data_IF_968929985484
#
_entry.id   IF_968929985484
#
_cell.length_a   1.000
_cell.length_b   1.000
_cell.length_c   1.000
_cell.angle_alpha   90.00
_cell.angle_beta   90.00
_cell.angle_gamma   90.00
#
_symmetry.space_group_name_H-M   'P 1'
#
loop_
_entity.id
_entity.type
_entity.pdbx_description
1 polymer ?
#
# COMPACT_ATOMS: atom_id res chain seq x y z
N UNK A 1 -6.22 -24.01 28.87
CA UNK A 1 -7.38 -23.22 28.54
C UNK A 1 -8.54 -24.03 27.88
N UNK A 2 -9.87 -23.66 28.38
CA UNK A 2 -10.76 -24.68 28.37
C UNK A 2 -11.95 -24.34 26.99
N UNK A 3 -12.75 -25.25 26.85
CA UNK A 3 -13.31 -24.98 25.17
C UNK A 3 -14.07 -23.91 25.42
N UNK A 4 -15.09 -23.54 26.25
CA UNK A 4 -15.81 -22.41 26.58
C UNK A 4 -14.94 -20.99 26.32
N UNK A 5 -13.56 -21.35 26.89
CA UNK A 5 -13.00 -19.38 26.90
C UNK A 5 -12.60 -19.49 25.58
N UNK A 6 -12.52 -20.54 24.70
CA UNK A 6 -12.19 -20.48 23.00
C UNK A 6 -13.85 -19.90 22.33
N UNK A 7 -14.93 -20.42 22.88
CA UNK A 7 -15.80 -20.09 22.44
C UNK A 7 -16.35 -18.29 22.72
N UNK A 8 -16.21 -18.31 24.24
CA UNK A 8 -16.55 -16.76 24.38
C UNK A 8 -15.91 -15.75 23.50
N UNK A 9 -14.39 -16.37 23.63
CA UNK A 9 -13.25 -15.42 22.78
C UNK A 9 -14.13 -15.38 21.29
N UNK A 10 -14.56 -16.47 20.73
CA UNK A 10 -14.94 -16.14 19.30
C UNK A 10 -16.46 -14.99 19.40
N UNK A 11 -17.08 -15.39 19.94
CA UNK A 11 -18.33 -14.70 20.37
C UNK A 11 -17.98 -13.17 21.00
N UNK A 12 -16.53 -12.75 21.64
CA UNK A 12 -16.51 -11.76 21.92
C UNK A 12 -16.29 -10.38 20.69
N UNK A 13 -17.32 -9.95 20.68
CA UNK A 13 -17.42 -8.55 19.36
C UNK A 13 -16.22 -7.67 19.85
N UNK A 14 -15.11 -7.21 19.03
CA UNK A 14 -14.41 -5.54 19.09
C UNK A 14 -15.27 -4.73 20.16
N UNK A 15 -16.31 -5.01 20.23
CA UNK A 15 -17.02 -3.78 21.25
C UNK A 15 -16.73 -4.41 22.90
N UNK A 16 -16.92 -5.34 22.84
CA UNK A 16 -16.65 -6.04 24.09
C UNK A 16 -15.67 -5.78 24.95
N UNK A 17 -14.55 -5.21 24.22
CA UNK A 17 -13.10 -4.56 24.99
C UNK A 17 -13.09 -4.13 26.42
N UNK A 18 -13.02 -4.16 27.75
CA UNK A 18 -13.04 -3.93 28.93
C UNK A 18 -12.75 -2.60 29.12
N UNK A 19 -11.25 -2.35 28.10
CA UNK A 19 -10.65 -1.45 28.11
C UNK A 19 -11.47 0.09 27.45
N UNK A 20 -12.73 -0.33 26.64
CA UNK A 20 -13.73 0.84 26.35
C UNK A 20 -14.35 1.12 27.36
N UNK A 21 -14.81 0.41 28.36
CA UNK A 21 -15.13 1.00 29.96
C UNK A 21 -14.49 1.71 30.85
N UNK A 22 -13.00 1.47 30.75
CA UNK A 22 -12.45 2.00 31.79
C UNK A 22 -11.75 3.22 31.71
N UNK A 23 -11.98 3.75 30.15
CA UNK A 23 -11.66 5.45 29.78
C UNK A 23 -9.75 5.57 30.32
N UNK A 24 -8.94 4.27 30.98
CA UNK A 24 -7.96 4.59 31.17
C UNK A 24 -6.67 4.77 30.62
N UNK A 25 -6.60 4.36 28.90
CA UNK A 25 -6.27 4.36 27.90
C UNK A 25 -6.51 4.65 26.52
N UNK A 26 -6.85 5.29 25.83
CA UNK A 26 -7.42 5.41 24.36
C UNK A 26 -6.14 5.14 23.04
N UNK A 27 -6.75 4.42 22.44
CA UNK A 27 -5.51 4.17 21.16
C UNK A 27 -5.37 5.58 20.53
N UNK A 28 -4.63 5.87 20.17
CA UNK A 28 -4.11 6.94 19.77
C UNK A 28 -2.68 7.21 18.68
N UNK A 29 -2.68 7.97 17.62
CA UNK A 29 -1.42 8.00 16.92
C UNK A 29 -0.28 9.39 17.25
N UNK A 30 -0.88 10.49 17.87
CA UNK A 30 -0.58 11.62 17.89
C UNK A 30 0.24 11.45 19.63
N UNK A 31 -0.87 10.86 20.22
CA UNK A 31 -0.67 11.64 21.95
C UNK A 31 -0.62 10.14 22.94
N UNK A 32 0.27 10.18 23.81
CA UNK A 32 0.53 8.60 24.71
C UNK A 32 -0.82 8.74 25.34
N UNK A 33 -1.21 7.15 24.97
CA UNK A 33 -2.69 6.81 25.51
C UNK A 33 -3.24 7.34 26.57
N UNK A 34 -2.35 7.72 27.81
CA UNK A 34 -3.01 8.34 28.76
C UNK A 34 -3.74 9.70 28.81
N UNK A 35 -2.68 10.18 27.91
CA UNK A 35 -2.98 11.71 27.77
C UNK A 35 -4.20 12.15 26.40
N UNK A 36 -4.10 11.35 25.74
CA UNK A 36 -5.40 10.68 24.85
C UNK A 36 -6.23 10.36 25.60
N UNK A 37 -6.67 9.70 26.66
CA UNK A 37 -7.95 9.47 27.75
C UNK A 37 -8.62 10.98 28.11
N UNK A 38 -7.48 11.83 28.68
CA UNK A 38 -7.80 12.67 29.46
C UNK A 38 -8.43 13.73 28.44
N UNK A 39 -8.45 14.03 26.81
CA UNK A 39 -8.87 14.77 25.72
C UNK A 39 -10.33 14.44 25.43
N UNK A 40 -11.23 15.67 24.87
CA UNK A 40 -12.11 15.24 24.47
C UNK A 40 -12.37 15.15 23.31
N UNK A 41 -13.91 14.60 22.26
CA UNK A 41 -14.03 14.52 21.48
C UNK A 41 -13.97 15.58 20.46
N UNK A 42 -14.58 17.04 21.14
CA UNK A 42 -14.50 17.82 20.55
C UNK A 42 -12.88 18.34 20.06
N UNK A 43 -12.07 18.08 20.61
CA UNK A 43 -10.90 18.49 20.59
C UNK A 43 -9.84 17.37 19.12
N UNK A 44 -10.51 16.61 19.51
CA UNK A 44 -10.01 15.24 18.81
C UNK A 44 -10.47 15.72 16.90
N UNK A 45 -11.81 15.92 16.51
CA UNK A 45 -12.53 17.04 15.83
C UNK A 45 -12.09 17.35 15.27
N UNK A 46 -11.65 18.47 16.21
CA UNK A 46 -11.28 20.13 15.43
C UNK A 46 -9.55 19.81 15.25
N UNK A 47 -9.46 18.95 15.83
CA UNK A 47 -7.63 18.44 15.13
C UNK A 47 -7.72 18.27 14.16
N UNK A 48 -8.53 17.35 13.89
CA UNK A 48 -8.84 16.75 12.39
C UNK A 48 -9.03 16.96 11.25
N UNK A 49 -10.23 18.08 11.51
CA UNK A 49 -11.05 19.28 10.78
C UNK A 49 -9.26 20.73 10.27
N UNK A 50 -8.82 20.56 11.56
CA UNK A 50 -7.77 21.53 10.63
C UNK A 50 -6.40 20.65 10.47
N UNK A 51 -6.18 19.32 10.39
CA UNK A 51 -5.35 18.42 9.70
C UNK A 51 -5.45 18.71 8.17
N UNK A 52 -7.41 18.39 7.80
CA UNK A 52 -7.94 18.25 6.44
C UNK A 52 -7.92 19.17 5.75
N UNK A 53 -7.95 21.28 6.31
CA UNK A 53 -7.76 22.11 5.90
C UNK A 53 -6.01 22.31 5.76
N UNK A 54 -5.16 22.13 6.19
CA UNK A 54 -4.29 22.27 6.17
C UNK A 54 -3.52 20.89 4.11
N UNK A 55 -4.44 19.63 4.31
CA UNK A 55 -3.99 18.96 3.41
C UNK A 55 -4.77 19.57 2.18
N UNK A 56 -5.65 20.34 2.75
CA UNK A 56 -6.96 20.98 1.13
C UNK A 56 -5.55 21.80 0.24
N UNK A 57 -4.48 22.60 1.13
CA UNK A 57 -3.85 23.46 0.75
C UNK A 57 -3.00 22.86 0.18
N UNK A 58 -2.77 21.88 0.05
CA UNK A 58 -1.71 21.22 -0.74
C UNK A 58 -2.22 20.24 -1.69
N UNK A 59 -3.78 19.26 -1.59
CA UNK A 59 -4.02 18.33 -2.37
C UNK A 59 -5.80 18.57 -2.33
N UNK A 60 -6.55 19.15 -3.57
CA UNK A 60 -7.77 19.47 -3.34
C UNK A 60 -8.81 18.49 -3.73
N UNK A 61 -8.10 17.35 -3.59
CA UNK A 61 -8.99 15.62 -3.82
C UNK A 61 -9.18 15.77 -2.70
N UNK A 62 -9.30 15.96 -1.64
CA UNK A 62 -9.00 15.72 0.21
C UNK A 62 -11.09 16.07 0.12
N UNK A 63 -11.42 17.29 -0.82
CA UNK A 63 -12.47 18.62 -0.27
C UNK A 63 -13.83 17.44 -0.37
N UNK A 64 -13.88 15.96 -1.03
CA UNK A 64 -15.13 15.17 -0.85
C UNK A 64 -15.30 14.26 0.28
N UNK A 65 -14.33 14.66 1.35
CA UNK A 65 -14.15 13.96 2.69
C UNK A 65 -14.81 14.79 3.80
N UNK A 66 -14.66 15.98 3.40
CA UNK A 66 -15.22 17.42 4.55
C UNK A 66 -17.12 17.51 4.65
N UNK A 67 -17.37 17.01 3.66
CA UNK A 67 -19.17 16.97 4.14
C UNK A 67 -19.39 15.36 4.35
N UNK A 68 -17.82 14.60 4.74
CA UNK A 68 -18.14 13.41 4.62
C UNK A 68 -17.88 12.73 6.23
N UNK A 69 -16.46 12.18 6.13
CA UNK A 69 -15.68 11.85 7.20
C UNK A 69 -15.35 13.02 8.24
N UNK A 70 -15.48 14.01 7.74
CA UNK A 70 -14.89 15.36 8.63
C UNK A 70 -16.48 16.22 9.03
N UNK A 71 -17.93 16.24 8.32
CA UNK A 71 -18.64 16.70 8.68
C UNK A 71 -19.01 17.04 10.09
N UNK A 72 -19.65 17.97 10.94
CA UNK A 72 -20.25 17.65 11.87
C UNK A 72 -21.30 17.04 12.34
N UNK A 73 -21.45 16.11 11.34
CA UNK A 73 -22.53 15.15 11.64
C UNK A 73 -21.75 13.76 12.11
N UNK A 74 -20.45 13.47 11.34
CA UNK A 74 -19.79 12.76 11.98
C UNK A 74 -19.37 12.27 13.42
N UNK A 75 -19.60 13.85 14.07
CA UNK A 75 -19.69 13.92 15.23
C UNK A 75 -20.22 13.39 16.27
N UNK A 76 -21.40 12.33 15.65
CA UNK A 76 -22.30 12.20 16.99
C UNK A 76 -22.69 10.18 15.98
N UNK A 77 -22.00 10.36 14.79
CA UNK A 77 -22.06 8.44 14.03
C UNK A 77 -21.63 7.63 14.85
N UNK A 78 -22.20 7.34 15.78
CA UNK A 78 -21.66 5.88 16.51
C UNK A 78 -21.50 4.33 15.49
N UNK A 79 -20.48 3.88 14.99
CA UNK A 79 -20.49 2.89 14.03
C UNK A 79 -20.88 1.64 14.79
N UNK A 80 -21.68 1.34 16.08
CA UNK A 80 -21.85 0.19 16.62
C UNK A 80 -22.97 -0.19 16.32
N UNK A 81 -24.01 1.22 16.48
CA UNK A 81 -25.57 1.18 16.18
C UNK A 81 -25.97 1.19 14.31
N UNK A 82 -24.97 1.41 13.91
CA UNK A 82 -25.59 1.84 12.06
C UNK A 82 -25.52 0.27 11.75
N UNK A 83 -26.16 0.39 10.60
CA UNK A 83 -26.39 -0.86 9.95
C UNK A 83 -25.42 -1.33 8.88
N UNK A 84 -25.47 -2.73 8.70
CA UNK A 84 -24.59 -2.95 7.56
C UNK A 84 -24.20 -2.80 6.76
N UNK A 85 -25.18 -2.15 5.92
CA UNK A 85 -24.97 -1.13 4.39
C UNK A 85 -23.92 0.10 4.67
N UNK A 86 -24.56 0.87 5.87
CA UNK A 86 -23.93 2.46 6.17
C UNK A 86 -22.77 2.23 5.96
N UNK A 87 -22.32 0.80 7.66
CA UNK A 87 -21.02 0.66 7.45
C UNK A 87 -19.80 0.26 6.88
N UNK A 88 -20.60 -0.69 5.83
CA UNK A 88 -19.83 -0.93 4.38
C UNK A 88 -19.25 0.54 3.00
N UNK A 89 -20.47 1.54 3.06
CA UNK A 89 -20.26 2.92 2.45
C UNK A 89 -18.94 3.58 3.26
N UNK A 90 -18.97 3.79 4.48
CA UNK A 90 -18.25 4.01 5.64
C UNK A 90 -16.69 3.74 5.56
N UNK A 91 -16.77 2.36 5.43
CA UNK A 91 -15.45 1.34 4.89
C UNK A 91 -14.76 1.67 3.69
N UNK A 92 -15.81 2.04 2.33
CA UNK A 92 -15.67 1.78 1.66
C UNK A 92 -14.83 3.60 1.63
N UNK A 93 -15.52 4.44 1.97
CA UNK A 93 -14.96 6.50 2.33
C UNK A 93 -14.01 6.32 3.01
N UNK A 94 -13.52 5.54 3.75
CA UNK A 94 -12.48 5.82 4.88
C UNK A 94 -10.93 5.30 4.34
N UNK A 95 -11.03 3.56 3.25
CA UNK A 95 -10.32 3.38 2.65
C UNK A 95 -9.93 4.00 1.15
N UNK A 96 -10.80 4.33 0.87
CA UNK A 96 -10.51 5.99 -0.04
C UNK A 96 -9.97 6.91 0.44
N UNK A 97 -10.16 7.63 1.33
CA UNK A 97 -9.13 8.42 2.28
C UNK A 97 -8.43 7.97 2.52
N UNK A 98 -7.61 6.73 3.39
CA UNK A 98 -6.62 6.24 3.46
C UNK A 98 -5.76 5.97 2.53
N UNK A 99 -6.45 5.69 1.33
CA UNK A 99 -5.11 5.55 -0.18
C UNK A 99 -5.29 6.75 -0.63
N UNK A 100 -5.93 7.63 -0.48
CA UNK A 100 -5.04 9.41 -1.13
C UNK A 100 -4.67 10.17 -0.12
N UNK A 101 -4.48 9.63 1.00
CA UNK A 101 -3.19 10.03 2.51
C UNK A 101 -2.32 9.14 2.01
N UNK A 102 -1.83 8.33 1.20
CA UNK A 102 -0.45 7.40 1.99
C UNK A 102 0.55 8.17 0.72
N UNK A 103 0.20 9.31 -0.45
CA UNK A 103 1.25 9.94 -0.71
C UNK A 103 2.02 11.14 0.69
N UNK A 104 1.04 11.01 1.46
CA UNK A 104 0.95 12.45 2.48
C UNK A 104 1.58 12.48 3.81
N UNK A 105 1.11 10.55 3.86
CA UNK A 105 1.63 9.94 5.13
C UNK A 105 2.30 10.76 6.06
N UNK A 106 3.48 10.77 5.94
CA UNK A 106 4.59 11.78 6.99
C UNK A 106 3.83 13.37 6.95
N UNK A 107 3.23 13.59 6.52
CA UNK A 107 3.04 14.98 7.05
C UNK A 107 2.19 15.63 8.15
N UNK A 108 2.46 16.21 9.06
CA UNK A 108 1.62 16.72 10.28
C UNK A 108 0.22 16.28 10.05
N UNK A 109 -0.23 17.41 9.20
CA UNK A 109 -1.80 17.21 8.84
C UNK A 109 -2.41 15.76 8.67
N UNK A 110 -1.23 14.68 8.01
CA UNK A 110 -2.08 13.74 7.67
C UNK A 110 -2.47 12.95 9.22
N UNK A 111 -1.60 12.93 9.80
CA UNK A 111 -1.41 11.87 11.30
C UNK A 111 -2.65 12.80 11.81
N UNK A 112 -2.96 13.92 12.09
CA UNK A 112 -4.22 14.93 12.68
C UNK A 112 -5.86 14.40 12.59
N UNK A 113 -5.90 13.94 10.78
CA UNK A 113 -6.78 13.39 10.36
C UNK A 113 -7.09 11.50 10.64
N UNK A 114 -5.62 10.86 10.66
CA UNK A 114 -5.90 9.47 11.12
C UNK A 114 -6.26 9.74 12.29
N UNK A 115 -5.85 10.38 13.57
CA UNK A 115 -6.38 10.73 14.74
C UNK A 115 -8.15 10.17 14.70
N UNK A 116 -7.93 11.43 14.24
CA UNK A 116 -9.59 11.69 13.97
C UNK A 116 -10.50 10.55 13.45
N UNK A 117 -9.56 9.91 12.76
CA UNK A 117 -10.65 8.29 12.16
C UNK A 117 -10.16 7.19 13.14
N UNK A 118 -9.45 7.40 14.18
CA UNK A 118 -8.90 6.27 14.88
C UNK A 118 -10.06 6.51 16.27
N UNK A 119 -10.16 7.84 16.62
CA UNK A 119 -11.19 8.10 17.82
C UNK A 119 -12.41 7.83 17.17
N UNK A 120 -12.86 8.37 16.20
CA UNK A 120 -14.07 8.13 15.74
C UNK A 120 -15.04 7.27 15.09
N UNK A 121 -13.90 6.15 14.43
CA UNK A 121 -14.47 5.15 13.90
C UNK A 121 -13.62 3.89 13.63
N UNK A 122 -12.67 3.81 14.62
CA UNK A 122 -11.88 3.28 15.07
C UNK A 122 -11.54 2.55 14.08
N UNK A 123 -10.94 2.97 12.97
CA UNK A 123 -10.23 2.21 11.77
C UNK A 123 -8.84 1.49 12.22
N UNK A 124 -8.57 1.59 13.54
CA UNK A 124 -7.43 0.72 13.80
C UNK A 124 -8.47 -0.90 14.12
N UNK A 125 -9.57 -0.91 14.48
CA UNK A 125 -10.36 -1.73 14.78
C UNK A 125 -10.74 -2.82 13.19
N UNK A 126 -11.53 -2.27 12.56
CA UNK A 126 -12.39 -2.42 11.44
C UNK A 126 -11.54 -2.13 9.79
N UNK A 127 -10.85 -1.14 9.72
CA UNK A 127 -9.93 -0.82 8.48
C UNK A 127 -8.32 -1.19 8.67
N UNK A 128 -7.83 -1.96 9.44
CA UNK A 128 -6.73 -2.48 9.82
C UNK A 128 -5.88 -2.71 8.28
N UNK A 129 -6.34 -3.15 7.94
CA UNK A 129 -5.63 -3.69 6.09
C UNK A 129 -5.86 -2.07 5.18
N UNK A 130 -6.32 -1.24 5.15
CA UNK A 130 -6.13 -0.26 4.63
C UNK A 130 -5.47 1.02 5.37
N UNK A 131 -5.29 0.58 6.57
CA UNK A 131 -4.87 1.79 7.58
C UNK A 131 -3.34 1.55 7.32
N UNK A 132 -3.24 -0.15 7.61
CA UNK A 132 -1.29 -0.96 6.98
C UNK A 132 -1.02 -0.22 5.82
N UNK A 133 -1.94 -0.22 4.83
CA UNK A 133 -1.46 -0.22 3.50
C UNK A 133 -1.18 1.08 3.28
N UNK A 134 -1.70 2.07 4.14
CA UNK A 134 -1.40 3.59 3.71
C UNK A 134 -0.03 3.90 4.63
N UNK A 135 0.17 3.12 5.54
CA UNK A 135 1.79 3.60 6.44
C UNK A 135 2.69 2.40 5.94
N UNK A 136 2.13 1.34 5.21
CA UNK A 136 3.74 0.28 4.21
C UNK A 136 4.54 1.28 3.72
N UNK A 137 4.30 1.75 2.88
CA UNK A 137 5.58 2.61 2.10
C UNK A 137 6.34 3.43 3.01
N UNK A 138 6.13 3.61 4.11
CA UNK A 138 6.86 4.27 5.20
C UNK A 138 7.58 3.32 6.46
N UNK A 139 7.44 1.90 6.32
CA UNK A 139 7.57 0.61 7.14
C UNK A 139 9.34 1.64 7.71
N UNK A 140 10.00 1.84 7.23
CA UNK A 140 11.24 2.45 8.54
C UNK A 140 11.25 3.61 9.30
N UNK A 141 10.10 4.38 9.30
CA UNK A 141 9.83 4.82 10.06
C UNK A 141 9.29 5.01 11.69
N UNK A 142 9.74 6.04 12.34
CA UNK A 142 8.82 6.11 13.96
C UNK A 142 7.47 6.01 13.39
N UNK A 143 7.09 6.50 12.58
CA UNK A 143 5.49 6.59 13.15
C UNK A 143 4.54 5.35 12.63
N UNK A 144 4.80 4.61 11.85
CA UNK A 144 4.78 3.09 11.06
C UNK A 144 4.62 2.29 12.34
N UNK A 145 5.79 2.77 13.23
CA UNK A 145 5.71 1.34 14.39
C UNK A 145 4.61 1.76 15.56
N UNK A 146 4.44 2.89 15.17
CA UNK A 146 3.24 3.78 16.06
C UNK A 146 1.80 3.17 15.76
N UNK A 147 1.36 3.53 14.57
CA UNK A 147 0.75 2.37 13.84
C UNK A 147 0.58 0.81 13.87
N UNK A 148 1.40 0.37 14.01
CA UNK A 148 1.41 -1.38 14.28
C UNK A 148 0.57 -1.35 15.79
N UNK A 149 1.66 -0.61 16.75
CA UNK A 149 1.07 -0.51 18.03
C UNK A 149 -0.45 0.01 18.17
N UNK A 150 -0.89 0.54 17.06
CA UNK A 150 -2.44 1.14 17.38
C UNK A 150 -3.27 -0.42 16.80
N UNK A 151 -2.86 -0.86 15.84
CA UNK A 151 -3.63 -2.43 15.18
C UNK A 151 -3.83 -3.10 16.46
N UNK A 152 -3.61 -3.36 17.82
CA UNK A 152 -3.78 -4.51 18.75
C UNK A 152 -3.69 -5.69 18.05
N UNK A 153 -2.33 -6.48 17.11
CA UNK A 153 -3.05 -7.48 16.70
C UNK A 153 -3.45 -8.70 17.68
N UNK A 154 -4.85 -9.23 17.47
CA UNK A 154 -4.86 -10.57 18.18
C UNK A 154 -5.31 -11.68 17.06
N UNK A 155 -4.44 -12.69 18.11
CA UNK A 155 -4.44 -13.99 17.17
C UNK A 155 -5.35 -13.90 16.12
N UNK A 156 -6.62 -13.59 16.04
CA UNK A 156 -7.69 -14.03 15.00
C UNK A 156 -7.94 -13.69 13.80
N UNK A 157 -8.25 -12.25 13.97
CA UNK A 157 -8.65 -11.24 12.62
C UNK A 157 -7.84 -10.29 11.36
N UNK A 158 -6.40 -10.38 11.76
CA UNK A 158 -5.81 -9.51 11.01
C UNK A 158 -5.29 -10.72 9.78
N UNK A 159 -5.47 -10.18 8.61
CA UNK A 159 -4.90 -11.55 7.62
C UNK A 159 -3.70 -11.69 7.58
N UNK A 160 -3.26 -13.51 7.95
CA UNK A 160 -2.36 -13.82 8.72
C UNK A 160 -1.00 -13.62 7.72
N UNK A 161 -0.74 -12.96 6.91
CA UNK A 161 0.38 -11.93 6.01
C UNK A 161 1.32 -11.12 7.34
N UNK A 162 0.28 -10.07 7.76
CA UNK A 162 0.29 -9.06 8.84
C UNK A 162 0.92 -9.93 10.11
N UNK A 163 0.62 -10.78 10.75
CA UNK A 163 1.42 -11.40 11.89
C UNK A 163 2.68 -11.74 11.76
N UNK A 164 3.12 -12.66 10.50
CA UNK A 164 4.50 -12.51 10.21
C UNK A 164 5.64 -11.92 10.12
N UNK A 165 5.05 -10.60 9.97
CA UNK A 165 5.72 -8.91 9.89
C UNK A 165 6.05 -8.70 11.03
N UNK A 166 5.05 -8.84 12.09
CA UNK A 166 5.01 -8.43 13.39
C UNK A 166 5.75 -8.86 14.45
N UNK A 167 6.34 -10.26 14.14
CA UNK A 167 7.00 -10.87 15.41
C UNK A 167 8.46 -10.19 16.01
N UNK A 168 8.51 -9.00 15.55
CA UNK A 168 9.10 -7.96 15.90
C UNK A 168 9.22 -7.86 17.09
N UNK A 169 10.00 -7.07 17.75
CA UNK A 169 10.11 -6.88 19.27
C UNK A 169 9.03 -5.36 19.68
N UNK A 170 8.82 -4.79 20.22
CA UNK A 170 7.78 -3.98 19.92
C UNK A 170 8.55 -2.91 19.84
N UNK A 171 8.68 -1.54 18.98
CA UNK A 171 9.17 -0.36 19.12
C UNK A 171 10.53 -0.39 17.75
N UNK A 172 10.80 -1.30 17.48
CA UNK A 172 11.64 -1.57 16.43
C UNK A 172 11.10 -0.89 14.92
N UNK A 173 11.15 -0.92 13.91
CA UNK A 173 10.73 -0.12 12.54
C UNK A 173 11.25 -1.21 11.93
N UNK A 174 10.52 -1.78 10.45
CA UNK A 174 10.34 -3.15 9.93
C UNK A 174 11.89 -2.86 8.97
N UNK A 175 12.95 -3.32 8.94
CA UNK A 175 14.14 -3.74 8.28
C UNK A 175 13.42 -4.15 6.67
N UNK A 176 14.07 -3.26 6.05
CA UNK A 176 13.57 -3.65 4.64
C UNK A 176 13.94 -4.96 4.23
N UNK A 177 14.90 -5.82 5.02
CA UNK A 177 15.56 -7.35 4.23
C UNK A 177 14.59 -8.07 5.01
N UNK A 178 13.87 -8.16 6.13
CA UNK A 178 12.58 -8.66 6.65
C UNK A 178 11.33 -8.29 5.19
N UNK A 179 11.50 -7.31 5.23
CA UNK A 179 10.17 -7.20 4.17
C UNK A 179 10.32 -7.34 2.95
N UNK A 180 11.11 -7.83 2.88
CA UNK A 180 11.72 -8.51 0.70
C UNK A 180 11.65 -10.30 1.45
N UNK A 181 12.09 -10.58 2.66
CA UNK A 181 11.94 -11.64 2.85
C UNK A 181 10.51 -12.29 2.92
N UNK A 182 9.92 -11.34 3.26
CA UNK A 182 8.66 -11.75 3.83
C UNK A 182 7.68 -11.76 2.23
N UNK A 183 8.30 -10.66 1.58
CA UNK A 183 7.44 -10.67 0.00
C UNK A 183 7.55 -11.84 -0.91
N UNK A 184 8.92 -12.74 -1.31
CA UNK A 184 9.11 -14.16 -1.85
C UNK A 184 8.48 -14.46 -1.27
N UNK A 185 8.83 -14.59 0.35
CA UNK A 185 7.96 -16.26 1.04
C UNK A 185 7.05 -16.09 1.19
N UNK A 186 5.99 -15.19 0.89
CA UNK A 186 4.47 -14.79 0.94
C UNK A 186 3.93 -14.46 -0.07
N UNK A 187 3.39 -15.37 -0.63
CA UNK A 187 2.98 -14.78 -2.30
C UNK A 187 1.21 -13.99 -2.40
N UNK A 188 0.58 -13.68 -0.68
CA UNK A 188 -0.04 -12.91 -0.64
C UNK A 188 -0.07 -11.97 -0.05
N UNK A 189 0.85 -11.29 0.24
CA UNK A 189 1.82 -10.08 0.63
C UNK A 189 2.46 -9.82 -0.58
N UNK A 190 2.74 -10.01 -1.47
CA UNK A 190 3.31 -10.00 -3.19
C UNK A 190 2.15 -9.37 -3.52
N UNK A 191 0.78 -10.00 -3.22
CA UNK A 191 -0.54 -9.59 -4.21
C UNK A 191 -1.16 -8.14 -3.77
N UNK A 192 -0.81 -8.33 -2.58
CA UNK A 192 -1.34 -6.93 -1.79
C UNK A 192 -0.78 -5.95 -1.91
N UNK A 193 0.61 -5.99 -2.22
CA UNK A 193 2.16 -5.31 -2.58
C UNK A 193 1.16 -4.39 -4.13
N UNK A 194 1.07 -5.56 -4.90
CA UNK A 194 0.82 -4.98 -6.30
C UNK A 194 -0.16 -4.42 -6.24
N UNK A 195 -1.36 -5.04 -5.79
CA UNK A 195 -3.14 -4.45 -5.07
C UNK A 195 -2.99 -2.97 -4.24
N UNK A 196 -1.79 -2.51 -3.99
CA UNK A 196 -2.04 -1.51 -3.65
C UNK A 196 -1.47 -0.14 -4.70
N UNK A 197 -0.90 -0.62 -5.16
CA UNK A 197 -0.78 0.21 -6.52
C UNK A 197 -1.98 0.76 -7.46
N UNK A 198 -2.59 -0.22 -7.65
CA UNK A 198 -3.72 -0.17 -8.56
C UNK A 198 -4.94 0.25 -8.05
N UNK A 199 -5.07 0.27 -6.46
CA UNK A 199 -6.06 0.95 -6.03
C UNK A 199 -5.49 2.56 -5.59
N UNK A 200 -4.21 2.29 -5.74
CA UNK A 200 -4.18 4.02 -5.64
C UNK A 200 -3.83 4.85 -6.89
N UNK A 201 -3.96 4.36 -8.23
CA UNK A 201 -4.02 5.07 -9.36
C UNK A 201 -5.71 5.07 -9.86
N UNK A 202 -6.35 4.18 -9.27
CA UNK A 202 -8.10 3.91 -8.99
C UNK A 202 -8.80 5.25 -8.26
N UNK A 203 -7.84 5.40 -6.59
CA UNK A 203 -8.27 6.52 -6.15
C UNK A 203 -8.13 7.82 -6.75
N UNK A 204 -7.44 7.92 -7.96
CA UNK A 204 -6.92 9.12 -7.76
C UNK A 204 -7.11 9.39 -9.71
N UNK A 205 -7.87 8.77 -10.30
CA UNK A 205 -8.43 8.49 -11.73
C UNK A 205 -9.46 9.54 -12.42
N UNK A 206 -10.48 9.68 -10.96
CA UNK A 206 -11.54 11.42 -11.51
C UNK A 206 -10.66 12.45 -11.11
N UNK A 207 -9.31 12.73 -10.87
CA UNK A 207 -8.75 13.88 -10.58
C UNK A 207 -7.92 13.81 -11.77
N UNK A 208 -8.12 15.19 -12.65
CA UNK A 208 -7.19 14.90 -14.04
C UNK A 208 -5.84 15.61 -14.18
N UNK A 209 -5.00 15.39 -12.93
CA UNK A 209 -3.68 15.57 -12.71
C UNK A 209 -2.50 14.68 -12.99
N UNK A 210 -1.61 15.19 -13.87
CA UNK A 210 -0.34 13.78 -13.38
C UNK A 210 -0.32 13.26 -12.04
N UNK A 211 -0.27 12.44 -11.74
CA UNK A 211 -0.42 11.44 -10.69
C UNK A 211 0.79 11.37 -10.57
N UNK A 212 1.55 12.55 -9.65
CA UNK A 212 2.97 12.72 -9.09
C UNK A 212 2.96 12.78 -7.53
N UNK A 213 2.42 12.61 -7.35
CA UNK A 213 1.85 12.33 -5.34
C UNK A 213 1.90 10.56 -5.77
N UNK A 214 1.31 9.98 -6.59
CA UNK A 214 1.59 8.33 -6.02
C UNK A 214 3.17 8.01 -6.72
N UNK A 215 4.29 8.69 -6.84
CA UNK A 215 5.63 8.18 -6.38
C UNK A 215 6.37 7.57 -5.67
N UNK A 216 5.58 7.76 -4.55
CA UNK A 216 6.27 6.90 -3.48
C UNK A 216 5.71 5.43 -3.37
N UNK A 217 4.86 5.18 -4.27
CA UNK A 217 3.56 4.01 -3.94
C UNK A 217 4.47 3.35 -5.17
N UNK A 218 5.05 4.06 -6.40
CA UNK A 218 5.96 3.21 -7.13
C UNK A 218 7.10 3.08 -6.90
N UNK A 219 7.85 3.62 -6.29
CA UNK A 219 9.15 3.62 -5.96
C UNK A 219 8.92 2.39 -5.15
N UNK A 220 8.27 2.43 -3.78
CA UNK A 220 7.93 1.83 -2.84
C UNK A 220 7.62 -0.19 -3.72
N UNK A 221 6.79 -0.01 -4.73
CA UNK A 221 6.28 -1.39 -5.18
C UNK A 221 7.47 -1.49 -6.28
N UNK A 222 8.56 -0.85 -6.99
CA UNK A 222 9.79 -1.13 -7.57
C UNK A 222 10.85 -1.72 -6.55
N UNK A 223 11.13 -1.34 -5.21
CA UNK A 223 12.00 -1.16 -4.22
C UNK A 223 12.01 -2.52 -3.36
N UNK A 224 10.65 -3.23 -3.85
CA UNK A 224 10.21 -4.10 -2.79
C UNK A 224 9.82 -5.48 -3.64
N UNK A 225 9.38 -5.48 -5.19
CA UNK A 225 9.41 -6.43 -6.07
C UNK A 225 10.46 -7.35 -6.71
N UNK A 226 11.27 -6.39 -6.99
CA UNK A 226 12.85 -6.27 -7.83
C UNK A 226 13.74 -6.98 -6.77
N UNK A 227 13.59 -6.77 -5.37
CA UNK A 227 14.72 -7.06 -4.99
C UNK A 227 13.81 -8.68 -4.19
N UNK A 228 12.67 -8.81 -4.08
CA UNK A 228 11.91 -10.09 -3.89
C UNK A 228 12.37 -10.87 -5.07
N UNK A 229 12.98 -10.55 -6.66
CA UNK A 229 12.46 -11.38 -7.34
C UNK A 229 14.24 -11.88 -7.26
N UNK A 230 14.79 -10.91 -6.86
CA UNK A 230 16.47 -11.03 -7.20
C UNK A 230 16.92 -12.16 -6.06
N UNK A 231 16.42 -12.27 -4.61
CA UNK A 231 16.65 -12.90 -3.64
C UNK A 231 16.20 -14.36 -3.73
N UNK A 232 15.24 -14.82 -4.60
CA UNK A 232 14.84 -15.61 -5.76
C UNK A 232 16.05 -16.62 -6.13
N UNK A 233 16.24 -17.80 -5.93
CA UNK A 233 16.96 -18.72 -6.36
C UNK A 233 16.76 -18.67 -7.74
N UNK A 234 14.91 -19.49 -7.94
CA UNK A 234 14.07 -19.84 -9.17
C UNK A 234 13.07 -19.16 -9.02
N UNK A 235 12.72 -18.01 -10.02
CA UNK A 235 11.46 -17.68 -9.70
C UNK A 235 10.08 -18.59 -10.06
N UNK A 236 9.32 -19.21 -9.49
CA UNK A 236 8.54 -20.08 -9.43
C UNK A 236 7.24 -19.52 -10.99
N UNK A 237 6.74 -20.27 -11.55
CA UNK A 237 5.19 -20.14 -12.17
C UNK A 237 4.62 -19.42 -11.44
N UNK A 238 4.08 -19.70 -10.34
CA UNK A 238 3.50 -19.54 -9.40
C UNK A 238 3.83 -17.43 -9.21
N UNK A 239 4.89 -17.06 -8.82
CA UNK A 239 4.70 -15.78 -8.91
C UNK A 239 4.63 -15.09 -10.47
N UNK A 240 5.62 -15.97 -11.46
CA UNK A 240 5.36 -15.04 -12.96
C UNK A 240 3.65 -14.66 -12.94
N UNK A 241 2.59 -16.17 -12.70
CA UNK A 241 1.16 -15.84 -12.87
C UNK A 241 0.36 -14.94 -11.92
N UNK A 242 1.08 -14.30 -10.93
CA UNK A 242 0.28 -13.45 -10.05
C UNK A 242 1.06 -12.34 -10.68
N UNK A 243 2.27 -11.90 -10.44
CA UNK A 243 2.88 -10.93 -11.06
C UNK A 243 2.41 -10.18 -12.08
N UNK A 244 2.40 -11.37 -13.53
CA UNK A 244 1.83 -10.83 -15.01
C UNK A 244 0.45 -9.81 -15.15
N UNK A 245 -0.88 -10.28 -14.35
CA UNK A 245 -1.83 -9.29 -14.62
C UNK A 245 -1.00 -7.83 -14.64
N UNK A 246 -0.41 -7.64 -13.41
CA UNK A 246 -0.27 -6.47 -12.79
C UNK A 246 1.03 -5.51 -13.71
N UNK A 247 2.31 -6.37 -14.05
CA UNK A 247 2.73 -6.02 -15.30
C UNK A 247 2.25 -5.63 -16.55
N UNK A 248 0.75 -6.53 -16.74
CA UNK A 248 0.54 -6.00 -18.32
C UNK A 248 -0.34 -4.65 -17.91
N UNK A 249 -0.64 -4.20 -16.90
CA UNK A 249 -1.59 -3.54 -17.00
C UNK A 249 -0.60 -2.03 -15.72
N UNK A 250 0.66 -2.17 -16.08
CA UNK A 250 1.59 -1.45 -16.05
C UNK A 250 2.49 -0.97 -16.72
N UNK A 251 2.29 -1.87 -18.01
CA UNK A 251 2.54 -1.79 -19.21
C UNK A 251 2.21 -0.95 -19.96
N UNK A 252 0.43 -0.90 -20.10
CA UNK A 252 -0.55 -0.22 -20.76
C UNK A 252 -0.75 1.03 -20.00
N UNK A 253 -0.71 1.46 -18.63
CA UNK A 253 -0.60 2.54 -18.23
C UNK A 253 0.13 3.66 -19.01
N UNK A 254 -0.73 4.82 -19.01
CA UNK A 254 -0.17 6.13 -19.38
C UNK A 254 1.02 6.72 -18.50
N UNK A 255 0.89 6.48 -17.09
CA UNK A 255 1.52 6.76 -16.06
C UNK A 255 2.94 6.53 -16.10
N UNK A 256 4.48 7.29 -16.61
CA UNK A 256 5.55 7.64 -16.96
C UNK A 256 6.24 6.85 -15.72
N UNK A 257 5.93 7.15 -14.75
CA UNK A 257 6.86 6.46 -13.03
C UNK A 257 6.39 5.14 -12.70
N UNK A 258 4.62 4.50 -13.37
CA UNK A 258 4.22 3.63 -13.29
C UNK A 258 4.90 2.33 -14.08
N UNK A 259 4.89 2.99 -15.78
CA UNK A 259 5.68 2.75 -16.55
C UNK A 259 7.04 2.08 -16.24
N UNK A 260 7.87 3.24 -15.64
CA UNK A 260 8.98 2.47 -15.44
C UNK A 260 9.59 1.60 -14.50
N UNK A 261 8.87 1.82 -13.29
CA UNK A 261 8.68 0.73 -11.52
C UNK A 261 8.47 -0.61 -12.62
N UNK A 262 7.40 -0.61 -13.57
CA UNK A 262 7.23 -1.80 -14.23
C UNK A 262 8.28 -2.39 -15.09
N UNK A 263 8.64 -1.70 -16.24
CA UNK A 263 10.04 -1.68 -16.50
C UNK A 263 11.17 -2.68 -15.98
N UNK A 264 11.54 -2.13 -14.50
CA UNK A 264 12.50 -2.67 -13.89
C UNK A 264 12.12 -3.86 -13.10
N UNK A 265 11.03 -4.38 -12.90
CA UNK A 265 10.24 -5.95 -12.53
C UNK A 265 10.34 -6.53 -13.48
N UNK A 266 10.36 -6.12 -15.22
CA UNK A 266 10.16 -6.96 -16.50
C UNK A 266 11.45 -7.25 -16.49
N UNK A 267 12.62 -6.18 -16.65
CA UNK A 267 14.00 -6.33 -16.31
C UNK A 267 14.37 -7.61 -15.45
N UNK A 268 14.00 -7.50 -14.11
CA UNK A 268 14.65 -8.49 -13.31
C UNK A 268 13.80 -9.94 -13.77
N UNK A 269 13.03 -10.11 -13.76
CA UNK A 269 12.08 -11.20 -14.31
C UNK A 269 13.38 -11.79 -15.88
N UNK A 270 13.32 -10.83 -16.55
CA UNK A 270 14.28 -11.42 -18.01
C UNK A 270 15.22 -11.85 -17.44
N UNK A 271 16.19 -11.52 -16.11
CA UNK A 271 17.36 -11.76 -15.90
C UNK A 271 17.46 -13.24 -15.04
N UNK A 272 16.54 -13.67 -14.28
CA UNK A 272 16.16 -15.11 -13.47
C UNK A 272 15.58 -15.71 -14.41
N UNK A 273 14.61 -15.38 -14.92
CA UNK A 273 13.65 -16.43 -15.35
C UNK A 273 14.33 -16.66 -16.96
N UNK A 274 14.75 -18.26 -17.87
CA UNK A 274 14.82 -18.24 -18.88
C UNK A 274 13.75 -18.23 -19.43
N UNK A 275 13.25 -16.94 -20.19
CA UNK A 275 11.55 -16.82 -20.59
C UNK A 275 11.77 -17.49 -21.96
N UNK A 276 10.51 -17.97 -22.20
CA UNK A 276 10.15 -18.52 -23.76
C UNK A 276 10.04 -17.24 -24.42
N UNK A 277 10.75 -17.56 -25.71
CA UNK A 277 11.57 -16.49 -26.71
C UNK A 277 9.62 -15.28 -27.26
N UNK A 278 9.03 -16.73 -27.42
CA UNK A 278 7.42 -15.65 -27.46
C UNK A 278 7.29 -14.22 -26.94
N UNK A 279 7.41 -14.66 -25.46
CA UNK A 279 6.74 -14.04 -24.03
C UNK A 279 8.21 -12.62 -23.83
N UNK A 280 9.92 -13.00 -24.32
CA UNK A 280 10.44 -12.10 -25.13
C UNK A 280 10.54 -11.21 -26.29
N UNK A 281 9.52 -11.39 -26.89
CA UNK A 281 9.28 -10.62 -28.25
C UNK A 281 8.00 -9.45 -28.04
N UNK A 282 6.97 -10.29 -27.04
CA UNK A 282 5.95 -9.82 -27.02
C UNK A 282 5.88 -8.80 -25.76
N UNK A 283 7.28 -9.26 -25.00
CA UNK A 283 7.30 -7.85 -24.10
C UNK A 283 8.28 -7.11 -24.85
N UNK A 284 9.08 -7.47 -25.69
CA UNK A 284 10.22 -6.48 -26.59
C UNK A 284 9.24 -5.51 -27.53
N UNK A 285 8.25 -5.95 -28.16
CA UNK A 285 7.39 -5.34 -28.98
C UNK A 285 6.91 -4.24 -27.92
N UNK A 286 6.24 -4.67 -26.88
CA UNK A 286 5.68 -3.54 -25.93
C UNK A 286 6.55 -2.42 -25.43
N UNK A 287 7.52 -2.71 -25.23
CA UNK A 287 8.83 -1.94 -24.43
C UNK A 287 9.02 -0.90 -26.33
N UNK A 288 9.64 -1.54 -27.13
CA UNK A 288 9.94 -0.69 -28.23
C UNK A 288 8.55 0.34 -28.43
N UNK A 289 7.23 -0.18 -28.52
CA UNK A 289 6.40 0.90 -29.01
C UNK A 289 5.92 1.89 -27.59
N UNK A 290 6.53 1.73 -26.61
CA UNK A 290 6.57 2.42 -25.67
C UNK A 290 7.11 3.63 -25.67
N UNK A 291 8.54 3.28 -25.94
CA UNK A 291 9.73 3.90 -26.05
C UNK A 291 9.53 4.66 -27.22
N UNK A 292 8.85 4.39 -28.60
CA UNK A 292 8.72 5.64 -29.63
C UNK A 292 7.55 6.38 -28.85
N UNK A 293 6.86 6.66 -27.91
CA UNK A 293 5.86 7.35 -27.47
C UNK A 293 6.17 8.36 -26.36
N UNK A 294 7.01 8.08 -25.60
CA UNK A 294 7.51 8.64 -24.60
C UNK A 294 9.31 9.04 -24.60
N UNK A 295 10.11 9.70 -25.11
CA UNK A 295 11.73 9.18 -25.36
C UNK A 295 12.47 9.96 -23.75
N UNK A 296 11.49 10.31 -22.30
CA UNK A 296 12.44 10.62 -21.40
C UNK A 296 12.54 9.38 -20.53
N UNK A 297 11.66 8.04 -21.12
CA UNK A 297 12.31 6.73 -20.39
C UNK A 297 13.43 5.74 -21.14
N UNK A 298 13.89 6.80 -22.02
CA UNK A 298 14.89 5.87 -23.41
C UNK A 298 15.66 5.41 -22.37
N UNK A 299 16.42 5.41 -21.79
CA UNK A 299 17.60 4.93 -21.15
C UNK A 299 16.94 3.29 -20.45
N UNK A 300 16.25 3.68 -19.60
CA UNK A 300 16.01 3.16 -18.67
C UNK A 300 14.88 1.43 -19.70
N UNK A 301 14.41 1.94 -20.59
CA UNK A 301 13.70 0.81 -21.81
C UNK A 301 14.80 -0.37 -22.29
N UNK A 302 15.88 1.03 -23.14
CA UNK A 302 17.11 0.12 -23.38
C UNK A 302 17.61 -0.45 -22.73
N UNK A 303 18.22 -0.31 -20.84
CA UNK A 303 18.14 -0.95 -20.00
C UNK A 303 17.29 -2.52 -20.52
N UNK A 304 15.86 -2.51 -19.95
CA UNK A 304 14.81 -3.39 -19.74
C UNK A 304 15.03 -4.38 -21.41
N UNK A 305 15.05 -3.77 -22.37
CA UNK A 305 15.47 -4.09 -23.34
C UNK A 305 16.75 -5.26 -23.69
N UNK A 306 17.81 -4.52 -23.33
CA UNK A 306 19.17 -5.29 -23.28
C UNK A 306 18.84 -6.84 -21.61
N UNK A 307 18.22 -6.39 -21.08
CA UNK A 307 18.29 -7.78 -19.96
C UNK A 307 17.67 -8.80 -20.41
N UNK A 308 16.55 -8.39 -21.64
CA UNK A 308 15.32 -9.35 -22.05
C UNK A 308 15.99 -10.16 -23.32
N UNK A 309 16.99 -9.55 -23.71
CA UNK A 309 17.61 -10.14 -25.24
C UNK A 309 18.40 -10.78 -24.60
N UNK A 310 19.43 -10.15 -23.35
CA UNK A 310 20.43 -11.07 -23.12
C UNK A 310 20.39 -13.12 -23.08
N UNK A 311 19.71 -13.06 -22.28
CA UNK A 311 19.48 -14.73 -22.29
C UNK A 311 19.30 -15.36 -23.33
N UNK A 312 19.13 -14.89 -24.75
CA UNK A 312 19.30 -15.03 -26.20
C UNK A 312 20.59 -15.21 -26.86
N UNK A 313 21.53 -15.00 -26.48
CA UNK A 313 23.06 -15.25 -26.76
C UNK A 313 23.62 -16.48 -26.32
N UNK A 314 22.96 -17.29 -25.80
CA UNK A 314 23.40 -18.55 -26.07
C UNK A 314 22.49 -19.16 -27.12
N UNK A 315 22.21 -19.06 -27.82
CA UNK A 315 22.20 -20.04 -29.12
C UNK A 315 22.58 -19.33 -30.33
N UNK A 316 23.41 -20.11 -30.76
CA UNK A 316 24.43 -19.49 -32.11
C UNK A 316 22.99 -19.39 -33.16
N UNK A 317 22.89 -17.79 -33.63
CA UNK A 317 22.64 -17.82 -35.18
C UNK A 317 22.61 -15.76 -35.26
N UNK A 318 24.14 -15.97 -36.34
CA UNK A 318 24.07 -14.63 -36.50
C UNK A 318 22.83 -13.74 -37.09
N UNK A 319 23.00 -12.51 -36.71
CA UNK A 319 22.28 -11.65 -37.24
C UNK A 319 22.69 -10.31 -37.56
N UNK A 320 23.46 -10.22 -38.50
CA UNK A 320 24.09 -8.63 -38.70
C UNK A 320 23.40 -7.59 -38.44
N UNK A 321 24.11 -6.36 -37.72
CA UNK A 321 23.31 -5.11 -37.34
C UNK A 321 23.16 -4.35 -38.49
N UNK A 322 22.45 -3.68 -38.99
CA UNK A 322 22.52 -2.26 -39.39
C UNK A 322 22.99 -1.06 -38.64
N UNK A 323 24.06 -0.72 -38.59
CA UNK A 323 24.03 0.54 -38.08
C UNK A 323 23.23 1.71 -38.33
N UNK A 324 22.60 2.42 -37.36
CA UNK A 324 22.38 3.79 -37.02
C UNK A 324 22.57 4.83 -36.36
N UNK A 325 23.62 5.15 -37.15
CA UNK A 325 24.50 6.45 -36.54
C UNK A 325 23.12 7.83 -36.44
N UNK A 326 23.32 8.83 -35.66
CA UNK A 326 22.57 9.90 -35.42
C UNK A 326 21.33 9.90 -35.66
#
# INVERSE_FOLDING_TARGET
MTSLAHQLKRLALPQSDANLLTRSEVASLLFDPKEAASMDRSTFYALGCTGLEELLGIEPAFLEFQSTLFSPASTTLERSIQSKEVNKKLDAGISLFLTRLCPYFLLKPAHKCIEWLVHRFHIQLYNADSLLACALPYHDTNVFVRVLQLLKISDSDVKSFCLSLFVQKPGVPLSRGTLIAHCYTDLSFMDFICSLVTRSIEAYSGHSGSCSQLRVIFSFYACTIVPALDAVDRVSNTIISKLLPYVQTGLKSSLADYKAATYMIVCQLAVKVVMEASLVDSLAVHISKSLIKEPVLAKEGVGSRRSTCSPLRGSTRSWSAPCWRS
#
